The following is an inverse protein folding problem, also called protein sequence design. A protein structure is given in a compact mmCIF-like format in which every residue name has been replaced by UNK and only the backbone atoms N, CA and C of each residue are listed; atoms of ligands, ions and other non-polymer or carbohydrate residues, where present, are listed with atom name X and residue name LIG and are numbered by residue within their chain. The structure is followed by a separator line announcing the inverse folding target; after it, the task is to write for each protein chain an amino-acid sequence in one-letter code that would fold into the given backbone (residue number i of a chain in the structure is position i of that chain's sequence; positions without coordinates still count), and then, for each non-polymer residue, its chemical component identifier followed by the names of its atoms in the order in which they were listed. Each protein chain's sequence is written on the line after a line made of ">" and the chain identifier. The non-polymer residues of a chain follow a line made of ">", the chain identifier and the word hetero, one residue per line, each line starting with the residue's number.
data_IF_983458983904
#
_entry.id   IF_983458983904
#
_cell.length_a   1.000
_cell.length_b   1.000
_cell.length_c   1.000
_cell.angle_alpha   90.00
_cell.angle_beta   90.00
_cell.angle_gamma   90.00
#
_symmetry.space_group_name_H-M   'P 1'
#
loop_
_entity.id
_entity.type
_entity.pdbx_description
1 polymer ?
#
# COMPACT_ATOMS: atom_id res chain seq x y z
N UNK A 1 16.60 -0.92 -18.19
CA UNK A 1 15.42 -0.31 -18.17
C UNK A 1 15.73 0.39 -16.37
N UNK A 2 14.96 1.60 -16.34
CA UNK A 2 15.73 2.45 -15.21
C UNK A 2 14.47 2.54 -14.36
N UNK A 3 15.73 2.49 -13.03
CA UNK A 3 14.39 3.44 -11.68
C UNK A 3 14.93 4.67 -11.53
N UNK A 4 13.95 5.84 -10.90
CA UNK A 4 13.91 6.79 -10.43
C UNK A 4 14.00 7.16 -8.97
N UNK A 5 14.92 7.87 -9.22
CA UNK A 5 15.09 8.85 -6.62
C UNK A 5 14.83 10.03 -7.42
N UNK A 6 13.78 10.88 -7.19
CA UNK A 6 14.12 12.96 -7.18
C UNK A 6 14.42 13.33 -6.23
N UNK A 7 14.31 12.65 -5.17
CA UNK A 7 15.18 13.48 -4.18
C UNK A 7 15.14 12.75 -2.69
N UNK A 8 15.27 13.39 -1.48
CA UNK A 8 15.09 12.77 -0.01
C UNK A 8 15.89 12.31 0.60
N UNK A 9 15.67 11.32 1.64
CA UNK A 9 16.74 11.00 2.36
C UNK A 9 16.47 9.63 2.59
N UNK A 10 17.73 8.69 2.34
CA UNK A 10 17.70 7.27 2.58
C UNK A 10 16.35 6.46 1.48
N UNK A 11 15.87 7.14 0.23
CA UNK A 11 15.14 6.48 -0.31
C UNK A 11 15.80 5.56 -1.48
N UNK A 12 15.05 4.24 -1.42
CA UNK A 12 15.39 3.44 -2.65
C UNK A 12 14.66 2.70 -3.86
N UNK A 13 15.08 2.88 -4.85
CA UNK A 13 14.29 2.07 -5.72
C UNK A 13 15.31 1.20 -6.98
N UNK A 14 15.00 -0.20 -6.52
CA UNK A 14 16.00 -0.94 -6.69
C UNK A 14 15.77 -1.91 -8.28
N UNK A 15 14.11 -2.06 -8.81
CA UNK A 15 13.96 -2.54 -9.46
C UNK A 15 13.76 -1.97 -10.83
N UNK A 16 13.56 -2.23 -12.14
CA UNK A 16 13.35 -1.86 -13.36
C UNK A 16 12.19 -0.95 -13.06
N UNK A 17 11.75 0.15 -13.73
CA UNK A 17 11.13 1.28 -13.36
C UNK A 17 9.80 1.33 -12.25
N UNK A 18 11.03 0.90 -11.10
CA UNK A 18 10.46 1.67 -9.84
C UNK A 18 11.18 2.92 -9.30
N UNK A 19 9.95 3.86 -9.00
CA UNK A 19 10.09 5.28 -8.30
C UNK A 19 9.79 5.79 -7.22
N UNK A 20 11.07 6.35 -6.84
CA UNK A 20 11.09 7.58 -5.37
C UNK A 20 10.42 8.69 -5.66
N UNK A 21 9.53 9.41 -5.69
CA UNK A 21 9.49 10.78 -5.84
C UNK A 21 10.23 11.79 -4.91
N UNK A 22 10.63 11.36 -3.76
CA UNK A 22 10.88 12.22 -2.66
C UNK A 22 10.74 11.07 -1.35
N UNK A 23 10.73 12.63 -0.38
CA UNK A 23 10.91 11.63 1.50
C UNK A 23 11.51 11.06 1.80
N UNK A 24 11.62 10.33 3.13
CA UNK A 24 12.34 9.39 3.47
C UNK A 24 12.67 8.39 4.44
N UNK A 25 13.70 7.67 3.74
CA UNK A 25 13.03 5.95 3.67
C UNK A 25 11.89 5.19 3.09
N UNK A 26 11.87 6.00 1.98
CA UNK A 26 11.05 5.17 1.48
C UNK A 26 11.52 3.78 0.31
N UNK A 27 10.99 2.73 -0.06
CA UNK A 27 11.41 1.64 -0.48
C UNK A 27 10.38 1.21 -1.68
N UNK A 28 10.66 1.57 -2.98
CA UNK A 28 10.46 0.84 -4.38
C UNK A 28 11.30 -0.58 -4.88
N UNK A 29 10.55 -1.50 -4.63
CA UNK A 29 11.41 -2.86 -4.70
C UNK A 29 11.08 -3.74 -5.65
N UNK A 30 9.95 -3.28 -6.59
CA UNK A 30 9.21 -4.02 -7.21
C UNK A 30 9.56 -3.58 -8.87
N UNK A 31 9.08 -4.27 -9.95
CA UNK A 31 8.95 -3.84 -11.24
C UNK A 31 7.17 -2.67 -11.13
N UNK A 32 7.49 -1.77 -11.61
CA UNK A 32 6.61 -0.74 -11.75
C UNK A 32 6.21 -0.57 -10.39
N UNK A 33 6.94 -0.73 -9.82
CA UNK A 33 6.75 0.26 -7.96
C UNK A 33 6.73 1.24 -8.23
N UNK A 34 5.59 2.24 -6.88
CA UNK A 34 6.12 3.80 -7.05
C UNK A 34 6.11 4.35 -5.51
N UNK A 35 6.33 5.05 -5.21
CA UNK A 35 6.50 5.69 -3.97
C UNK A 35 6.92 7.09 -4.11
N UNK A 36 4.97 7.85 -3.77
CA UNK A 36 5.39 9.34 -4.37
C UNK A 36 6.10 10.08 -3.29
N UNK A 37 5.75 9.84 -1.88
CA UNK A 37 6.71 10.27 -0.87
C UNK A 37 6.45 9.81 0.76
N UNK A 38 6.47 10.84 1.74
CA UNK A 38 6.63 10.57 3.03
C UNK A 38 7.58 9.74 3.90
N UNK A 39 6.87 8.84 5.12
CA UNK A 39 8.24 8.58 5.31
C UNK A 39 8.19 7.01 5.83
N UNK A 40 9.28 6.17 5.50
CA UNK A 40 8.69 4.50 5.77
C UNK A 40 7.86 3.64 5.08
N UNK A 41 7.53 4.39 3.74
CA UNK A 41 6.78 3.59 3.25
C UNK A 41 7.29 2.80 2.09
N UNK A 42 7.11 1.51 1.61
CA UNK A 42 7.32 0.47 0.63
C UNK A 42 6.49 -0.19 0.23
N UNK A 43 6.74 0.04 -1.25
CA UNK A 43 6.30 -0.78 -2.02
C UNK A 43 6.91 -1.97 -2.83
N UNK A 44 6.60 -3.38 -2.26
CA UNK A 44 7.48 -4.61 -2.84
C UNK A 44 6.74 -5.40 -3.64
N UNK A 45 5.58 -5.09 -3.85
CA UNK A 45 4.75 -6.17 -5.20
C UNK A 45 4.69 -5.42 -5.93
N UNK A 46 4.40 -6.22 -7.79
CA UNK A 46 4.67 -5.34 -8.83
C UNK A 46 3.35 -4.70 -9.12
N UNK A 47 4.29 -3.49 -9.85
CA UNK A 47 2.66 -2.66 -9.59
C UNK A 47 1.85 -1.85 -8.57
N UNK A 48 2.92 -1.68 -7.38
CA UNK A 48 2.36 -1.19 -6.35
C UNK A 48 2.28 0.28 -6.22
N UNK A 49 1.53 0.61 -6.12
CA UNK A 49 1.74 2.62 -5.64
C UNK A 49 1.24 3.31 -4.25
N UNK A 50 1.87 3.75 -3.69
CA UNK A 50 2.05 4.23 -2.45
C UNK A 50 2.12 5.40 -2.38
N UNK A 51 0.84 6.71 -2.49
CA UNK A 51 1.24 7.68 -2.73
C UNK A 51 2.20 8.48 -1.43
N UNK A 52 2.21 7.99 -0.32
CA UNK A 52 2.24 9.07 0.44
C UNK A 52 1.55 8.55 2.21
N UNK A 53 2.14 9.56 3.13
CA UNK A 53 1.80 8.76 4.70
C UNK A 53 3.34 8.31 5.77
N UNK A 54 2.65 7.66 6.09
CA UNK A 54 4.15 7.18 6.77
C UNK A 54 3.53 5.92 7.82
N UNK A 55 4.65 4.75 7.58
CA UNK A 55 4.79 3.16 7.36
C UNK A 55 3.93 2.84 6.48
N UNK A 56 3.72 3.05 5.43
CA UNK A 56 2.35 2.27 4.59
C UNK A 56 3.32 0.99 3.78
N UNK A 57 2.76 -0.59 3.44
CA UNK A 57 3.27 -1.29 3.10
C UNK A 57 2.36 -2.01 1.94
N UNK A 58 3.21 -1.96 1.01
CA UNK A 58 2.30 -2.86 -0.12
C UNK A 58 2.84 -4.06 -0.99
N UNK A 59 2.46 -5.08 -0.79
CA UNK A 59 2.88 -6.39 -1.65
C UNK A 59 2.21 -7.22 -2.61
N UNK A 60 0.78 -6.68 -2.31
CA UNK A 60 -0.03 -7.88 -3.42
C UNK A 60 0.18 -6.91 -4.95
N UNK A 61 -0.10 -7.66 -5.93
CA UNK A 61 0.10 -7.07 -7.01
C UNK A 61 -0.85 -6.14 -7.27
N UNK A 62 -0.22 -4.68 -8.43
CA UNK A 62 -1.48 -4.05 -8.68
C UNK A 62 -2.57 -3.37 -7.40
N UNK A 63 -1.65 -3.57 -6.51
CA UNK A 63 -2.20 -3.07 -4.97
C UNK A 63 -2.08 -1.58 -5.05
N UNK A 64 -3.00 -0.62 -4.21
CA UNK A 64 -2.96 0.81 -4.33
C UNK A 64 -2.99 0.95 -2.44
N UNK A 65 -2.15 2.39 -1.60
CA UNK A 65 -1.92 2.87 -0.89
C UNK A 65 -2.31 3.97 -1.27
N UNK A 66 -3.32 5.35 -0.14
CA UNK A 66 -3.35 6.38 -1.50
C UNK A 66 -2.56 7.44 0.23
N UNK A 67 -2.56 6.97 1.34
CA UNK A 67 -1.99 7.02 2.37
C UNK A 67 -2.33 6.80 3.82
N UNK A 68 -2.10 7.69 4.58
CA UNK A 68 -2.48 7.48 5.97
C UNK A 68 -1.29 6.75 6.98
N UNK A 69 -1.47 5.91 8.04
CA UNK A 69 -0.24 5.71 8.82
C UNK A 69 -0.56 4.18 8.90
N UNK A 70 0.70 3.12 9.03
CA UNK A 70 0.59 1.89 8.73
C UNK A 70 -0.52 1.35 8.31
N UNK A 71 -0.60 1.27 6.99
CA UNK A 71 -1.69 0.56 6.46
C UNK A 71 -1.18 -0.24 5.62
N UNK A 72 -1.74 -1.40 5.13
CA UNK A 72 -1.25 -2.50 4.40
C UNK A 72 -2.18 -2.89 3.06
N UNK A 73 -1.52 -3.12 2.23
CA UNK A 73 -2.24 -3.92 0.89
C UNK A 73 -1.38 -5.13 0.47
N UNK A 74 -1.74 -6.17 1.47
CA UNK A 74 -1.41 -7.37 0.98
C UNK A 74 -1.75 -8.25 -0.43
N UNK A 75 -3.17 -7.48 -0.70
CA UNK A 75 -4.29 -8.66 -2.02
C UNK A 75 -3.70 -8.23 -3.29
N UNK A 76 -3.70 -9.05 -3.92
CA UNK A 76 -3.89 -8.41 -5.56
C UNK A 76 -4.76 -8.44 -5.79
N UNK A 77 -5.06 -6.02 -6.26
CA UNK A 77 -5.77 -5.86 -6.75
C UNK A 77 -6.17 -4.93 -5.24
N UNK A 78 -5.76 -5.22 -4.39
CA UNK A 78 -6.38 -4.43 -2.91
C UNK A 78 -5.95 -3.04 -2.80
N UNK A 79 -7.09 -2.08 -2.22
CA UNK A 79 -6.79 -0.78 -1.83
C UNK A 79 -7.22 -0.32 -0.63
N UNK A 80 -6.21 0.50 -0.37
CA UNK A 80 -6.20 1.03 1.26
C UNK A 80 -6.47 2.63 1.04
N UNK A 81 -7.30 3.45 0.80
CA UNK A 81 -7.58 4.75 0.44
C UNK A 81 -6.67 5.65 1.46
N UNK A 82 -6.65 5.21 2.94
CA UNK A 82 -6.03 5.74 3.77
C UNK A 82 -6.57 5.26 5.64
N UNK A 83 -6.35 6.58 6.18
CA UNK A 83 -7.25 5.78 7.77
C UNK A 83 -5.86 5.26 8.38
N UNK A 84 -5.53 4.78 9.45
CA UNK A 84 -4.70 4.22 10.54
C UNK A 84 -4.79 3.03 10.95
N UNK A 85 -3.53 1.73 10.44
CA UNK A 85 -3.38 0.03 10.85
C UNK A 85 -4.62 -0.59 10.15
N UNK A 86 -5.07 -0.25 9.05
CA UNK A 86 -5.82 -1.02 8.16
C UNK A 86 -4.92 -2.03 7.29
N UNK A 87 -5.38 -2.82 7.10
CA UNK A 87 -4.89 -4.14 6.39
C UNK A 87 -5.78 -4.75 5.40
N UNK A 88 -5.69 -5.02 4.24
CA UNK A 88 -6.79 -5.24 2.79
C UNK A 88 -5.75 -6.60 2.52
N UNK A 89 -5.79 -7.88 2.46
CA UNK A 89 -4.93 -9.15 2.53
C UNK A 89 -5.87 -9.79 1.54
N UNK A 90 -7.34 -9.99 1.21
CA UNK A 90 -7.99 -10.47 -0.20
C UNK A 90 -8.10 -10.06 -1.30
N UNK A 91 -8.18 -10.75 -2.05
CA UNK A 91 -7.86 -10.23 -3.74
C UNK A 91 -9.14 -9.32 -4.09
N UNK A 92 -8.98 -8.29 -4.61
CA UNK A 92 -9.55 -6.87 -5.08
C UNK A 92 -10.37 -6.54 -3.34
N UNK A 93 -9.65 -6.44 -2.11
CA UNK A 93 -10.58 -6.23 -0.96
C UNK A 93 -9.99 -4.74 -1.06
N UNK A 94 -11.31 -3.89 -0.60
CA UNK A 94 -11.41 -2.58 -0.34
C UNK A 94 -11.31 -1.19 0.59
N UNK A 95 -10.47 -1.04 1.45
CA UNK A 95 -10.45 0.05 2.47
C UNK A 95 -10.57 1.13 2.32
N UNK A 96 -11.78 1.67 2.71
CA UNK A 96 -11.90 3.18 2.29
C UNK A 96 -11.27 4.15 3.54
N UNK A 97 -10.66 3.87 4.83
CA UNK A 97 -10.39 4.79 5.55
C UNK A 97 -10.52 4.11 6.87
N UNK A 98 -10.49 4.57 8.12
CA UNK A 98 -10.60 4.32 9.73
C UNK A 98 -9.69 3.68 10.02
N UNK A 99 -9.80 3.13 11.06
CA UNK A 99 -8.34 2.51 11.81
C UNK A 99 -9.06 1.02 12.05
N UNK A 100 -7.78 0.40 12.24
CA UNK A 100 -7.66 -1.23 11.82
C UNK A 100 -8.72 -1.91 11.85
N UNK A 101 -9.03 -1.94 10.44
CA UNK A 101 -10.10 -2.74 9.87
C UNK A 101 -9.03 -3.75 8.92
N UNK A 102 -9.69 -4.66 9.32
CA UNK A 102 -9.10 -6.28 8.14
C UNK A 102 -9.79 -6.56 7.29
N UNK A 103 -9.42 -6.61 6.11
CA UNK A 103 -10.12 -7.05 5.30
C UNK A 103 -9.33 -8.94 4.27
N UNK A 104 -9.77 -9.68 4.79
CA UNK A 104 -9.30 -11.11 4.44
C UNK A 104 -9.61 -12.11 3.20
N UNK A 105 -11.25 -11.30 3.13
CA UNK A 105 -11.86 -12.12 2.05
C UNK A 105 -11.90 -11.55 0.50
N UNK A 106 -11.47 -11.94 -0.19
CA UNK A 106 -11.68 -11.68 -1.52
C UNK A 106 -12.96 -10.76 -2.27
N UNK A 107 -12.92 -9.61 -3.14
CA UNK A 107 -13.98 -8.46 -3.26
C UNK A 107 -15.08 -8.05 -2.36
N UNK A 108 -14.22 -7.83 -0.66
CA UNK A 108 -14.69 -7.41 0.08
C UNK A 108 -14.02 -6.13 0.54
N UNK A 109 -15.48 -5.39 0.41
CA UNK A 109 -15.24 -3.42 1.07
C UNK A 109 -15.29 -3.09 2.34
N UNK A 110 -14.81 -2.46 2.82
CA UNK A 110 -15.50 -1.33 4.05
C UNK A 110 -15.52 -0.01 3.54
N UNK A 111 -16.68 0.13 3.88
CA UNK A 111 -17.19 1.43 3.75
C UNK A 111 -17.11 2.44 5.05
N UNK A 112 -17.33 1.54 5.94
CA UNK A 112 -17.77 2.35 7.61
C UNK A 112 -16.67 2.49 8.45
N UNK A 113 -16.13 3.50 9.00
CA UNK A 113 -15.23 3.37 10.23
C UNK A 113 -15.09 2.64 11.61
N UNK A 114 -16.20 1.42 11.49
CA UNK A 114 -16.37 0.56 12.50
C UNK A 114 -16.72 -0.58 12.03
N UNK A 115 -15.66 -1.77 11.94
CA UNK A 115 -16.45 -3.38 12.59
C UNK A 115 -16.66 -4.19 10.95
N UNK A 116 -15.94 -4.26 10.54
CA UNK A 116 -16.21 -5.28 9.44
C UNK A 116 -15.43 -6.46 9.69
N UNK A 117 -15.77 -7.25 10.81
CA UNK A 117 -15.05 -8.94 10.84
C UNK A 117 -16.70 -9.55 10.38
N UNK A 118 -16.18 -10.05 8.64
CA UNK A 118 -17.03 -10.68 7.69
C UNK A 118 -16.03 -11.96 7.96
N UNK A 119 -15.86 -12.86 8.94
CA UNK A 119 -15.72 -14.83 8.71
C UNK A 119 -16.53 -14.95 8.33
N UNK A 120 -17.00 -15.13 6.95
CA UNK A 120 -17.74 -16.47 6.05
C UNK A 120 -17.14 -17.63 6.41
N UNK A 121 -17.79 -18.45 6.92
CA UNK A 121 -18.00 -19.83 7.05
C UNK A 121 -18.91 -20.35 6.78
N UNK A 122 -18.57 -20.67 5.45
CA UNK A 122 -19.81 -22.12 4.88
C UNK A 122 -18.58 -23.31 4.50
#
# INVERSE_FOLDING_TARGET
>A
MYSSISGGLENQATHPRASVSGGARNIAQSVDSSVLGGFLNRAQGNYVSVLGGKGNFGVGETSTILGGVGNKANGKLSSVSGGMKNEASGVGASILGGTRNILDTDYSTDWKGKKGKKKSNL
#
